data_IF_212221459839
#
_entry.id   IF_212221459839
#
_cell.length_a   1.000
_cell.length_b   1.000
_cell.length_c   1.000
_cell.angle_alpha   90.00
_cell.angle_beta   90.00
_cell.angle_gamma   90.00
#
_symmetry.space_group_name_H-M   'P 1'
#
loop_
_entity.id
_entity.type
_entity.pdbx_description
1 polymer ?
#
# COMPACT_ATOMS: atom_id res chain seq x y z
N UNK A 1 -3.46 -25.35 4.36
CA UNK A 1 -2.92 -23.68 4.68
C UNK A 1 -2.78 -23.48 3.13
N UNK A 2 -4.18 -23.05 2.82
CA UNK A 2 -4.77 -21.91 1.72
C UNK A 2 -3.42 -20.58 0.84
N UNK A 3 -2.69 -20.44 0.46
CA UNK A 3 -2.27 -19.13 0.16
C UNK A 3 -3.16 -18.20 -0.36
N UNK A 4 -3.51 -17.49 0.55
CA UNK A 4 -4.78 -16.11 -0.36
C UNK A 4 -3.89 -15.39 -0.96
N UNK A 5 -4.58 -15.05 -2.10
CA UNK A 5 -4.36 -14.64 -3.45
C UNK A 5 -3.00 -13.17 -2.95
N UNK A 6 -3.78 -12.55 -1.84
CA UNK A 6 -2.85 -11.46 -1.28
C UNK A 6 -1.04 -11.87 -1.53
N UNK A 7 -0.90 -12.96 -0.85
CA UNK A 7 0.33 -13.53 -0.48
C UNK A 7 1.31 -13.54 -1.72
N UNK A 8 0.59 -13.83 -2.63
CA UNK A 8 1.54 -13.36 -3.72
C UNK A 8 1.52 -12.39 -4.77
N UNK A 9 0.97 -11.05 -3.98
CA UNK A 9 1.12 -9.74 -4.08
C UNK A 9 2.91 -9.25 -4.16
N UNK A 10 3.42 -8.71 -4.84
CA UNK A 10 4.69 -8.39 -4.90
C UNK A 10 4.40 -6.74 -5.04
N UNK A 11 4.69 -6.57 -3.92
CA UNK A 11 4.64 -5.04 -3.70
C UNK A 11 5.21 -3.67 -4.61
N UNK A 12 6.59 -4.48 -5.37
CA UNK A 12 6.66 -3.22 -5.90
C UNK A 12 5.92 -3.72 -7.57
N UNK A 13 5.35 -4.53 -7.53
CA UNK A 13 4.60 -4.13 -8.88
C UNK A 13 2.96 -3.63 -8.94
N UNK A 14 3.18 -3.04 -7.64
CA UNK A 14 1.77 -2.28 -7.25
C UNK A 14 2.03 -1.03 -8.20
N UNK A 15 0.82 -0.63 -8.71
CA UNK A 15 1.07 0.79 -9.30
C UNK A 15 0.87 1.90 -8.52
N UNK A 16 1.29 3.12 -8.79
CA UNK A 16 1.45 4.30 -8.49
C UNK A 16 -0.33 4.53 -7.68
N UNK A 17 -0.91 3.91 -9.06
CA UNK A 17 -2.30 4.31 -8.37
C UNK A 17 -3.17 3.49 -7.34
N UNK A 18 -2.96 2.10 -7.85
CA UNK A 18 -3.44 1.18 -6.82
C UNK A 18 -3.20 1.34 -5.17
N UNK A 19 -1.79 2.28 -5.10
CA UNK A 19 -1.33 2.39 -3.77
C UNK A 19 -2.17 3.61 -3.37
N UNK A 20 -2.21 4.74 -3.81
CA UNK A 20 -3.61 5.57 -3.70
C UNK A 20 -4.53 4.93 -2.94
N UNK A 21 -5.12 3.79 -4.11
CA UNK A 21 -6.65 3.44 -3.40
C UNK A 21 -6.28 2.52 -2.34
N UNK A 22 -5.36 1.67 -2.86
CA UNK A 22 -5.56 1.10 -1.01
C UNK A 22 -5.45 1.79 -0.18
N UNK A 23 -4.66 2.71 -0.21
CA UNK A 23 -4.78 3.93 1.13
C UNK A 23 -5.97 4.25 1.57
N UNK A 24 -6.40 5.03 0.52
CA UNK A 24 -7.78 5.09 0.38
C UNK A 24 -8.99 4.60 1.15
N UNK A 25 -8.90 3.48 0.67
CA UNK A 25 -9.60 2.30 0.67
C UNK A 25 -9.58 1.90 2.05
N UNK A 26 -8.45 1.84 2.90
CA UNK A 26 -8.30 1.55 4.10
C UNK A 26 -8.44 2.77 5.16
N UNK A 27 -8.79 3.50 4.68
CA UNK A 27 -9.44 4.60 5.36
C UNK A 27 -8.44 6.10 5.74
N UNK A 28 -7.49 6.10 5.13
CA UNK A 28 -5.98 6.99 5.73
C UNK A 28 -5.92 7.97 4.53
N UNK A 29 -5.46 9.07 5.05
CA UNK A 29 -4.67 10.07 4.85
C UNK A 29 -3.39 10.15 4.84
N UNK A 30 -2.36 11.18 3.74
CA UNK A 30 -0.81 10.46 3.71
C UNK A 30 -0.64 11.02 4.98
N UNK A 31 -0.62 12.25 5.69
CA UNK A 31 -0.44 12.46 6.96
C UNK A 31 -0.88 11.16 8.10
N UNK A 32 -1.93 10.76 8.38
CA UNK A 32 -2.31 9.72 9.03
C UNK A 32 -1.31 8.30 9.03
N UNK A 33 -0.37 8.05 7.77
CA UNK A 33 0.35 7.42 7.55
C UNK A 33 1.34 7.14 8.38
N UNK A 34 1.70 8.86 8.38
CA UNK A 34 3.04 9.02 9.03
C UNK A 34 2.91 9.35 10.46
N UNK A 35 1.61 9.14 10.69
CA UNK A 35 1.44 9.05 12.18
C UNK A 35 1.44 7.43 12.97
N UNK A 36 1.31 6.88 11.89
CA UNK A 36 1.05 5.05 11.88
C UNK A 36 3.11 4.82 11.97
N UNK A 37 3.39 5.09 10.79
CA UNK A 37 4.91 4.67 10.62
C UNK A 37 5.55 5.74 10.48
N UNK A 38 6.26 5.38 11.75
CA UNK A 38 7.74 6.46 12.07
C UNK A 38 8.45 6.75 10.88
N UNK A 39 8.66 5.86 9.92
CA UNK A 39 9.95 5.66 9.02
C UNK A 39 9.35 6.06 7.97
N UNK A 40 8.26 6.76 7.65
CA UNK A 40 7.37 6.77 6.48
C UNK A 40 6.91 8.46 6.43
N UNK A 41 7.49 9.34 5.88
CA UNK A 41 6.74 10.43 6.20
C UNK A 41 5.46 10.66 4.86
N UNK A 42 5.00 11.84 5.00
CA UNK A 42 3.82 12.22 3.81
C UNK A 42 4.79 12.64 2.93
N UNK A 43 5.79 12.80 2.48
CA UNK A 43 6.52 13.23 1.10
C UNK A 43 6.94 11.84 0.67
N UNK A 44 7.19 10.68 1.38
CA UNK A 44 7.57 9.67 0.71
C UNK A 44 6.36 9.24 -0.08
N UNK A 45 4.53 8.85 0.61
CA UNK A 45 3.53 8.63 -0.07
C UNK A 45 3.39 9.25 -1.11
N UNK A 46 3.40 10.38 -1.28
CA UNK A 46 3.27 11.65 -2.17
C UNK A 46 4.13 11.35 -3.83
N UNK A 47 5.72 10.65 -2.76
CA UNK A 47 5.97 10.56 -4.07
C UNK A 47 5.57 9.37 -4.93
N UNK A 48 5.41 8.03 -3.83
CA UNK A 48 4.89 6.58 -4.13
C UNK A 48 3.91 7.05 -5.41
N UNK A 49 2.96 7.53 -4.75
CA UNK A 49 1.22 7.82 -5.65
C UNK A 49 1.71 8.59 -6.34
N UNK A 50 2.40 9.04 -7.48
CA UNK A 50 2.86 10.06 -8.30
C UNK A 50 4.08 9.81 -9.42
N UNK A 51 3.90 7.99 -9.35
CA UNK A 51 5.64 7.54 -9.94
C UNK A 51 7.04 8.40 -9.86
N UNK A 52 7.02 9.15 -9.10
CA UNK A 52 8.27 10.09 -8.70
C UNK A 52 9.39 8.94 -8.39
N UNK A 53 9.48 7.91 -7.55
CA UNK A 53 10.50 7.48 -6.78
C UNK A 53 9.79 6.39 -5.67
N UNK A 54 9.90 4.85 -5.69
CA UNK A 54 9.69 4.22 -5.14
C UNK A 54 10.36 3.83 -3.19
N UNK A 55 9.51 3.40 -2.36
CA UNK A 55 10.59 3.44 -1.57
C UNK A 55 11.24 1.73 -1.25
N UNK A 56 11.62 1.57 -0.16
CA UNK A 56 12.08 0.34 -0.08
C UNK A 56 11.78 -0.91 0.21
N UNK A 57 11.82 -2.15 -0.23
CA UNK A 57 11.24 -3.62 0.11
C UNK A 57 10.68 -3.40 1.34
N UNK A 58 11.45 -3.12 1.87
CA UNK A 58 10.87 -3.11 3.50
C UNK A 58 9.55 -2.07 3.86
N UNK A 59 9.77 -0.97 3.63
CA UNK A 59 8.89 0.07 3.24
C UNK A 59 7.79 -0.16 2.72
N UNK A 60 7.77 -0.80 1.62
CA UNK A 60 6.80 -1.13 0.81
C UNK A 60 5.60 -2.04 1.72
N UNK A 61 6.68 -3.66 2.17
CA UNK A 61 5.70 -3.91 2.98
C UNK A 61 5.26 -3.74 4.14
N UNK A 62 5.87 -2.93 4.95
CA UNK A 62 5.26 -2.03 6.25
C UNK A 62 3.71 -1.21 5.80
N UNK A 63 3.94 -0.96 4.79
CA UNK A 63 3.07 0.24 4.02
C UNK A 63 1.64 -0.81 3.89
N UNK A 64 2.04 -2.34 3.43
CA UNK A 64 1.13 -2.66 2.77
C UNK A 64 0.29 -3.32 3.66
N UNK A 65 0.72 -3.80 4.93
CA UNK A 65 0.66 -4.43 6.07
C UNK A 65 -0.07 -3.48 6.69
N UNK A 66 0.13 -2.04 6.70
CA UNK A 66 -0.88 -1.03 6.91
C UNK A 66 -2.37 -0.87 6.51
N UNK A 67 -2.43 -1.11 5.45
CA UNK A 67 -3.64 -0.92 4.77
C UNK A 67 -3.96 -2.06 4.29
N UNK A 68 -3.66 -3.44 4.32
CA UNK A 68 -4.60 -4.90 4.48
C UNK A 68 -5.15 -5.37 5.81
N UNK A 69 -4.40 -4.54 6.55
CA UNK A 69 -4.84 -4.55 8.16
C UNK A 69 -6.71 -4.29 8.22
N UNK A 70 -6.89 -3.31 7.30
CA UNK A 70 -8.40 -2.29 7.31
C UNK A 70 -9.14 -3.33 6.09
N UNK A 71 -8.28 -3.49 5.61
CA UNK A 71 -8.95 -4.19 3.78
C UNK A 71 -9.05 -5.88 3.78
N UNK A 72 -10.05 -6.26 3.36
CA UNK A 72 -10.17 -7.61 2.86
C UNK A 72 -9.16 -8.21 2.20
N UNK A 73 -8.67 -9.32 2.15
CA UNK A 73 -7.92 -10.32 0.64
C UNK A 73 -8.46 -9.57 -0.63
N UNK A 74 -9.63 -9.91 -0.65
CA UNK A 74 -10.69 -9.53 -2.15
C UNK A 74 -10.59 -7.77 -2.18
N UNK A 75 -10.64 -7.10 -1.23
CA UNK A 75 -10.88 -5.66 -1.51
C UNK A 75 -8.98 -5.23 -2.18
N UNK A 76 -8.05 -6.18 -1.34
CA UNK A 76 -6.90 -5.84 -1.87
C UNK A 76 -6.18 -6.73 -3.40
N UNK A 77 -7.12 -7.54 -4.01
CA UNK A 77 -6.31 -8.15 -5.22
C UNK A 77 -7.40 -7.56 -5.72
N UNK A 78 -8.55 -6.88 -5.51
CA UNK A 78 -9.62 -6.57 -6.81
C UNK A 78 -8.74 -4.67 -7.61
N UNK A 79 -8.04 -4.32 -5.87
CA UNK A 79 -7.37 -3.02 -6.08
C UNK A 79 -6.29 -2.97 -6.75
N UNK A 80 -5.19 -3.85 -6.58
CA UNK A 80 -3.50 -4.52 -7.44
C UNK A 80 -4.33 -4.88 -8.78
N UNK A 81 -4.60 -5.78 -8.83
CA UNK A 81 -5.30 -6.53 -10.58
C UNK A 81 -5.62 -5.59 -11.22
N UNK A 82 -6.69 -4.52 -10.68
CA UNK A 82 -7.27 -4.04 -12.02
C UNK A 82 -6.53 -2.07 -12.06
N UNK A 83 -5.48 -2.22 -11.43
CA UNK A 83 -5.08 -0.55 -11.33
C UNK A 83 -3.80 -0.28 -10.89
#
# INVERSE_FOLDING_TARGET
MGVSEVDEIDVHDISPMAWRLLRVAAGYGQREVEVEIDDIMQAHISMLENNNRSLSQERLDVLFDLYHSELTDEQVCVLVSNF
#
